data_IF_799397311924
#
_entry.id   IF_799397311924
#
_cell.length_a   1.000
_cell.length_b   1.000
_cell.length_c   1.000
_cell.angle_alpha   90.00
_cell.angle_beta   90.00
_cell.angle_gamma   90.00
#
_symmetry.space_group_name_H-M   'P 1'
#
loop_
_entity.id
_entity.type
_entity.pdbx_description
1 polymer ?
#
# COMPACT_ATOMS: atom_id res chain seq x y z
N UNK A 1 4.22 -63.32 -22.67
CA UNK A 1 3.96 -61.80 -22.31
C UNK A 1 5.38 -60.67 -23.43
N UNK A 2 4.13 -59.78 -23.90
CA UNK A 2 4.43 -59.45 -25.18
C UNK A 2 5.36 -57.79 -24.84
N UNK A 3 6.32 -57.63 -25.59
CA UNK A 3 7.16 -56.58 -25.94
C UNK A 3 6.59 -55.64 -26.25
N UNK A 4 5.34 -55.67 -26.81
CA UNK A 4 4.68 -54.52 -26.96
C UNK A 4 4.10 -54.10 -25.57
N UNK A 5 3.46 -54.76 -24.52
CA UNK A 5 3.00 -54.49 -23.57
C UNK A 5 4.28 -53.45 -22.63
N UNK A 6 5.58 -53.65 -23.26
CA UNK A 6 6.81 -53.18 -22.10
C UNK A 6 6.56 -51.29 -23.23
N UNK A 7 7.15 -51.55 -24.14
CA UNK A 7 6.93 -49.52 -24.99
C UNK A 7 5.86 -49.07 -24.92
N UNK A 8 4.29 -49.73 -24.55
CA UNK A 8 3.25 -48.91 -23.99
C UNK A 8 3.33 -47.99 -22.84
N UNK A 9 3.89 -49.01 -21.91
CA UNK A 9 4.08 -48.48 -20.78
C UNK A 9 5.49 -47.24 -20.11
N UNK A 10 6.23 -47.47 -21.39
CA UNK A 10 7.40 -46.85 -21.13
C UNK A 10 6.57 -45.65 -21.35
N UNK A 11 5.75 -45.17 -22.79
CA UNK A 11 5.04 -44.44 -23.30
C UNK A 11 3.96 -43.54 -22.18
N UNK A 12 3.72 -44.64 -21.32
CA UNK A 12 2.75 -43.78 -20.44
C UNK A 12 3.29 -42.81 -19.28
N UNK A 13 4.48 -43.62 -18.65
CA UNK A 13 5.26 -43.26 -17.59
C UNK A 13 6.41 -41.62 -18.13
N UNK A 14 6.65 -41.93 -19.21
CA UNK A 14 7.25 -40.42 -20.08
C UNK A 14 6.04 -39.45 -20.66
N UNK A 15 4.46 -39.83 -20.20
CA UNK A 15 3.79 -38.79 -20.49
C UNK A 15 3.21 -37.98 -19.43
N UNK A 16 3.07 -38.64 -18.21
CA UNK A 16 2.54 -38.64 -17.18
C UNK A 16 3.79 -37.71 -16.46
N UNK A 17 4.87 -38.02 -16.62
CA UNK A 17 6.27 -37.24 -16.21
C UNK A 17 6.50 -36.07 -17.10
N UNK A 18 6.52 -36.15 -17.95
CA UNK A 18 6.05 -34.75 -18.75
C UNK A 18 5.23 -33.73 -18.54
N UNK A 19 3.84 -34.15 -18.22
CA UNK A 19 2.57 -33.30 -17.94
C UNK A 19 3.13 -32.79 -16.40
N UNK A 20 3.66 -33.51 -15.61
CA UNK A 20 4.42 -33.28 -14.03
C UNK A 20 5.38 -32.27 -14.15
N UNK A 21 6.30 -32.50 -14.87
CA UNK A 21 7.05 -31.43 -15.30
C UNK A 21 6.82 -30.27 -15.91
N UNK A 22 5.63 -29.94 -16.81
CA UNK A 22 5.21 -28.45 -17.83
C UNK A 22 4.33 -28.04 -16.02
N UNK A 23 3.69 -28.48 -15.62
CA UNK A 23 2.75 -28.24 -14.40
C UNK A 23 3.91 -27.80 -13.21
N UNK A 24 5.01 -27.99 -13.12
CA UNK A 24 6.06 -27.52 -12.15
C UNK A 24 6.46 -26.02 -12.72
N UNK A 25 7.06 -26.19 -13.75
CA UNK A 25 7.37 -25.06 -14.76
C UNK A 25 6.39 -24.10 -14.15
N UNK A 26 5.21 -24.04 -14.77
CA UNK A 26 3.97 -22.83 -14.77
C UNK A 26 4.16 -22.73 -13.32
N UNK A 27 4.12 -23.68 -12.22
CA UNK A 27 4.19 -22.86 -11.12
C UNK A 27 5.06 -22.58 -10.43
N UNK A 28 6.23 -22.39 -11.15
CA UNK A 28 7.44 -21.44 -11.00
C UNK A 28 7.45 -20.22 -11.46
N UNK A 29 6.58 -20.12 -12.79
CA UNK A 29 6.54 -18.92 -13.44
C UNK A 29 5.43 -18.32 -12.68
N UNK A 30 4.32 -18.65 -12.45
CA UNK A 30 3.17 -17.66 -11.90
C UNK A 30 3.70 -17.50 -10.24
N UNK A 31 4.65 -18.28 -9.44
CA UNK A 31 5.59 -17.25 -8.35
C UNK A 31 6.67 -16.77 -8.87
N UNK A 32 7.18 -16.62 -10.23
CA UNK A 32 8.35 -15.61 -10.03
C UNK A 32 7.10 -14.42 -10.88
N UNK A 33 6.11 -14.53 -11.88
CA UNK A 33 5.15 -13.07 -11.99
C UNK A 33 4.71 -12.83 -10.53
N UNK A 34 3.89 -13.37 -9.53
CA UNK A 34 3.50 -12.50 -8.77
C UNK A 34 4.89 -11.71 -8.00
N UNK A 35 5.59 -12.28 -7.59
CA UNK A 35 6.94 -11.59 -6.89
C UNK A 35 7.18 -10.31 -7.46
N UNK A 36 7.41 -10.13 -9.30
CA UNK A 36 7.45 -8.93 -9.72
C UNK A 36 6.39 -8.38 -9.96
N UNK A 37 5.08 -8.86 -10.35
CA UNK A 37 3.76 -7.84 -10.30
C UNK A 37 3.93 -7.02 -8.70
N UNK A 38 4.50 -7.85 -7.26
CA UNK A 38 3.97 -7.17 -6.08
C UNK A 38 5.64 -5.98 -6.14
N UNK A 39 6.74 -6.27 -6.13
CA UNK A 39 7.96 -5.63 -6.52
C UNK A 39 7.63 -4.04 -7.61
N UNK A 40 7.09 -4.42 -8.77
CA UNK A 40 6.24 -2.99 -9.85
C UNK A 40 5.57 -2.31 -8.51
N UNK A 41 4.45 -3.06 -7.74
CA UNK A 41 3.69 -2.21 -7.05
C UNK A 41 4.21 -1.41 -5.81
N UNK A 42 5.21 -2.23 -5.64
CA UNK A 42 6.02 -1.06 -4.46
C UNK A 42 6.65 -0.48 -4.90
N UNK A 43 7.82 -0.28 -5.99
CA UNK A 43 8.44 1.09 -6.74
C UNK A 43 7.38 1.40 -7.17
N UNK A 44 6.06 1.33 -7.77
CA UNK A 44 4.93 2.65 -8.09
C UNK A 44 4.68 3.94 -7.19
N UNK A 45 4.51 2.63 -5.31
CA UNK A 45 4.29 3.49 -4.31
C UNK A 45 5.13 4.17 -3.98
N UNK A 46 6.80 4.06 -3.94
CA UNK A 46 8.08 4.66 -3.57
C UNK A 46 8.08 5.39 -4.30
N UNK A 47 7.92 5.56 -5.71
CA UNK A 47 8.02 6.87 -6.74
C UNK A 47 6.96 7.66 -6.12
N UNK A 48 5.56 7.21 -5.92
CA UNK A 48 4.46 8.29 -5.59
C UNK A 48 4.86 8.96 -3.98
N UNK A 49 5.66 8.26 -2.92
CA UNK A 49 5.63 8.55 -1.98
C UNK A 49 6.94 9.92 -1.90
N UNK A 50 7.79 9.71 -2.95
CA UNK A 50 8.97 10.55 -2.93
C UNK A 50 8.55 11.80 -4.15
N UNK A 51 7.62 11.57 -4.69
CA UNK A 51 6.85 12.74 -5.62
C UNK A 51 6.14 13.76 -4.78
N UNK A 52 5.30 12.90 -3.39
CA UNK A 52 4.51 13.61 -2.32
C UNK A 52 5.42 14.42 -1.43
N UNK A 53 6.75 13.89 -1.26
CA UNK A 53 8.02 14.76 -0.11
C UNK A 53 8.75 15.82 -0.90
N UNK A 54 8.48 15.64 -2.28
CA UNK A 54 9.32 17.09 -3.29
C UNK A 54 8.46 18.05 -3.29
N UNK A 55 6.93 17.59 -3.12
CA UNK A 55 5.77 18.75 -3.27
C UNK A 55 5.78 20.29 -2.29
N UNK A 56 6.53 19.71 -0.86
CA UNK A 56 7.16 20.81 -0.14
C UNK A 56 8.51 21.35 -0.71
N UNK A 57 9.30 21.03 -0.96
CA UNK A 57 10.86 21.49 -1.57
C UNK A 57 10.63 22.20 -2.72
N UNK A 58 9.32 22.08 -3.15
CA UNK A 58 9.31 22.44 -4.79
C UNK A 58 8.18 24.31 -4.26
N UNK A 59 7.52 24.00 -3.33
CA UNK A 59 6.90 25.49 -2.41
C UNK A 59 7.52 26.19 -2.35
N UNK A 60 6.98 27.57 -2.66
CA UNK A 60 8.13 28.79 -2.88
C UNK A 60 6.70 29.82 -1.97
N UNK A 61 7.51 30.36 -0.55
CA UNK A 61 8.72 29.27 -0.08
C UNK A 61 8.84 27.96 0.35
N UNK A 62 9.91 27.15 -0.05
CA UNK A 62 10.13 25.82 0.87
C UNK A 62 9.41 25.67 2.24
N UNK A 63 8.62 24.47 1.96
CA UNK A 63 8.08 24.23 3.07
C UNK A 63 8.57 23.15 4.01
N UNK A 64 9.20 23.40 5.32
CA UNK A 64 9.90 22.29 6.13
C UNK A 64 9.21 21.29 6.58
N UNK A 65 9.58 19.93 6.07
CA UNK A 65 8.56 18.78 6.60
C UNK A 65 8.77 18.94 8.24
N UNK A 66 9.83 19.31 9.17
CA UNK A 66 10.00 19.52 10.91
C UNK A 66 8.56 20.10 10.75
N UNK A 67 8.61 21.63 10.27
CA UNK A 67 7.79 22.44 10.45
C UNK A 67 5.90 21.70 10.22
N UNK A 68 6.08 20.78 9.72
CA UNK A 68 4.90 20.16 9.62
C UNK A 68 4.90 19.57 10.62
N UNK A 69 5.53 18.88 11.03
CA UNK A 69 5.78 17.51 11.79
C UNK A 69 5.29 17.77 13.29
N UNK A 70 5.75 19.52 13.64
CA UNK A 70 5.29 20.59 14.56
C UNK A 70 4.31 21.17 14.44
N UNK A 71 3.61 20.72 13.70
CA UNK A 71 2.12 21.21 13.71
C UNK A 71 2.09 23.41 13.08
N UNK A 72 4.07 23.74 13.28
CA UNK A 72 4.32 25.48 13.26
C UNK A 72 3.58 25.78 11.65
N UNK A 73 3.23 25.48 11.08
CA UNK A 73 3.02 25.71 9.57
C UNK A 73 1.49 26.61 9.55
N UNK A 74 1.86 27.74 9.19
CA UNK A 74 1.26 28.85 8.61
C UNK A 74 -0.01 28.54 7.95
N UNK A 75 -1.21 28.00 8.10
CA UNK A 75 -2.51 28.03 7.03
C UNK A 75 -3.42 29.17 6.70
N UNK A 76 -2.76 30.04 7.22
CA UNK A 76 -3.64 31.04 6.87
C UNK A 76 -3.69 31.29 5.49
N UNK A 77 -2.11 30.90 4.91
CA UNK A 77 -1.66 31.27 3.43
C UNK A 77 -2.50 30.81 2.72
N UNK A 78 -3.14 30.86 1.75
CA UNK A 78 -3.86 29.65 0.70
C UNK A 78 -3.23 29.02 -0.58
N UNK A 79 -2.17 29.50 -0.53
CA UNK A 79 -1.09 28.73 -0.74
C UNK A 79 -0.79 27.52 -0.55
N UNK A 80 -0.22 27.78 0.95
CA UNK A 80 0.54 26.61 2.05
C UNK A 80 -0.75 25.89 1.93
N UNK A 81 -1.72 26.49 2.28
CA UNK A 81 -3.09 25.39 2.54
C UNK A 81 -3.01 24.16 1.81
N UNK A 82 -3.58 24.84 0.49
CA UNK A 82 -3.45 24.03 -0.89
C UNK A 82 -2.44 22.50 -1.17
N UNK A 83 -1.12 23.06 -0.94
CA UNK A 83 -0.10 22.67 -0.94
C UNK A 83 -0.38 21.48 0.37
N UNK A 84 -0.44 21.87 1.74
CA UNK A 84 -0.56 20.91 2.84
C UNK A 84 -2.10 20.00 2.85
N UNK A 85 -2.80 20.98 2.41
CA UNK A 85 -4.14 19.71 1.65
C UNK A 85 -4.26 18.62 1.17
N UNK A 86 -3.29 18.89 -0.03
CA UNK A 86 -3.21 18.12 -0.81
C UNK A 86 -2.10 16.57 -0.71
N UNK A 87 -1.49 17.34 0.38
CA UNK A 87 -0.19 16.19 1.01
C UNK A 87 -0.82 15.76 1.54
N UNK A 88 -2.05 15.99 2.53
CA UNK A 88 -2.78 15.28 3.95
C UNK A 88 -3.53 14.45 2.42
N UNK A 89 -4.37 14.57 1.86
CA UNK A 89 -5.29 13.74 0.93
C UNK A 89 -4.32 12.56 0.15
N UNK A 90 -3.05 13.08 -0.45
CA UNK A 90 -1.91 11.92 -0.89
C UNK A 90 -1.72 10.82 0.49
N UNK A 91 -1.29 11.38 1.66
CA UNK A 91 -0.68 10.24 2.62
C UNK A 91 -2.21 9.04 2.67
N UNK A 92 -3.50 9.97 2.80
CA UNK A 92 -4.38 8.85 3.07
C UNK A 92 -4.58 7.84 1.99
N UNK A 93 -4.48 8.39 0.73
CA UNK A 93 -4.20 6.89 -0.49
C UNK A 93 -2.74 6.16 0.13
N UNK A 94 -1.87 6.40 0.47
CA UNK A 94 -0.48 5.49 1.13
C UNK A 94 -1.53 4.65 2.36
N UNK A 95 -1.90 5.27 3.26
CA UNK A 95 -2.41 4.43 4.41
C UNK A 95 -3.28 3.14 3.86
N UNK A 96 -4.20 3.61 2.92
CA UNK A 96 -5.32 2.53 2.60
C UNK A 96 -4.19 1.58 1.54
N UNK A 97 -3.51 1.67 0.81
CA UNK A 97 -2.64 0.97 0.26
C UNK A 97 -1.61 -0.13 1.76
N UNK A 98 -1.21 0.50 2.89
CA UNK A 98 -0.38 -0.25 3.65
C UNK A 98 -1.62 -1.08 4.50
N UNK A 99 -3.37 -0.73 4.98
CA UNK A 99 -3.82 -1.63 5.20
C UNK A 99 -4.28 -2.40 4.02
N UNK A 100 -4.22 -2.39 2.97
CA UNK A 100 -4.40 -3.38 1.79
C UNK A 100 -3.65 -4.56 1.79
N UNK A 101 -1.90 -3.80 2.04
CA UNK A 101 -0.73 -4.82 2.17
C UNK A 101 -0.35 -5.67 3.52
N UNK A 102 -1.11 -5.07 4.57
CA UNK A 102 -1.53 -5.65 5.80
C UNK A 102 -2.42 -6.79 5.29
N UNK A 103 -3.93 -6.71 4.94
CA UNK A 103 -4.90 -7.59 4.79
C UNK A 103 -3.86 -9.04 3.71
N UNK A 104 -3.22 -8.08 3.31
CA UNK A 104 -2.61 -9.45 1.76
C UNK A 104 -1.34 -10.24 2.64
N UNK A 105 -1.07 -9.72 3.93
CA UNK A 105 0.05 -10.73 4.56
C UNK A 105 1.07 -10.16 3.87
N UNK A 106 1.52 -9.12 3.70
CA UNK A 106 2.74 -8.81 2.65
C UNK A 106 3.37 -7.34 3.46
N UNK A 107 2.78 -7.30 4.98
CA UNK A 107 3.61 -6.93 6.24
C UNK A 107 3.44 -6.90 7.23
N UNK A 108 5.06 -7.07 7.83
CA UNK A 108 4.83 -7.30 9.40
C UNK A 108 4.22 -6.84 10.47
N UNK A 109 3.54 -7.25 11.30
CA UNK A 109 2.59 -6.93 12.50
C UNK A 109 3.01 -5.82 12.96
N UNK A 110 4.79 -5.99 13.76
CA UNK A 110 5.23 -4.60 14.47
C UNK A 110 5.25 -3.21 13.86
N UNK A 111 5.40 -3.55 12.11
CA UNK A 111 5.78 -2.50 11.26
C UNK A 111 4.36 -1.98 11.39
N UNK A 112 3.12 -2.77 10.80
CA UNK A 112 1.41 -2.24 10.93
C UNK A 112 1.16 -1.85 12.39
N UNK A 113 1.80 -1.96 13.56
CA UNK A 113 1.25 -1.24 14.42
C UNK A 113 2.17 -0.18 14.15
N UNK A 114 3.03 0.57 14.40
CA UNK A 114 3.53 1.56 13.95
C UNK A 114 2.81 2.42 13.02
N UNK A 115 2.29 1.69 11.89
CA UNK A 115 2.04 3.02 11.12
C UNK A 115 0.00 2.95 11.51
N UNK A 116 -0.67 2.05 12.04
CA UNK A 116 -1.55 2.68 12.91
C UNK A 116 -1.19 3.89 14.06
N UNK A 117 -0.51 3.76 14.59
CA UNK A 117 0.00 5.00 14.95
C UNK A 117 -0.01 6.41 14.21
N UNK A 118 0.81 6.23 13.27
CA UNK A 118 0.53 6.99 12.72
C UNK A 118 -0.74 7.94 12.01
N UNK A 119 -0.92 6.79 11.38
CA UNK A 119 -2.73 6.88 10.88
C UNK A 119 -3.26 7.56 11.93
N UNK A 120 -3.71 7.21 12.83
CA UNK A 120 -4.80 8.12 14.22
C UNK A 120 -3.64 9.07 14.10
N UNK A 121 -2.45 9.52 14.81
CA UNK A 121 -1.87 10.90 14.91
C UNK A 121 -2.62 11.59 13.69
N UNK A 122 -2.51 11.28 12.46
CA UNK A 122 -2.63 12.24 11.58
C UNK A 122 -4.28 12.56 11.20
N UNK A 123 -5.04 11.30 11.86
CA UNK A 123 -6.52 11.41 12.15
C UNK A 123 -6.74 12.23 12.95
N UNK A 124 -6.01 12.65 13.87
CA UNK A 124 -6.38 13.49 15.24
C UNK A 124 -6.52 14.99 14.43
N UNK A 125 -5.84 15.23 13.74
CA UNK A 125 -5.09 16.53 13.23
C UNK A 125 -6.07 17.28 12.99
N UNK A 126 -6.97 17.84 13.99
CA UNK A 126 -7.96 18.73 13.25
C UNK A 126 -8.36 20.13 12.12
N UNK A 127 -7.39 20.45 12.31
CA UNK A 127 -6.78 21.66 11.26
C UNK A 127 -6.76 21.11 9.42
N UNK A 128 -6.81 19.45 9.44
CA UNK A 128 -6.91 19.01 8.10
C UNK A 128 -8.16 18.07 8.29
N UNK A 129 -9.06 18.02 9.12
CA UNK A 129 -10.60 17.41 9.38
C UNK A 129 -10.78 17.04 7.85
N UNK A 130 -11.65 18.61 6.81
CA UNK A 130 -12.05 18.20 5.85
C UNK A 130 -11.52 17.51 4.71
N UNK A 131 -10.44 18.12 4.32
CA UNK A 131 -9.27 16.88 3.23
C UNK A 131 -9.60 15.29 4.19
N UNK A 132 -9.35 15.49 5.15
CA UNK A 132 -9.27 13.64 5.94
C UNK A 132 -10.82 13.19 5.73
N UNK A 133 -11.74 13.93 6.30
CA UNK A 133 -13.30 13.34 5.64
C UNK A 133 -13.43 12.82 3.82
N UNK A 134 -13.28 13.89 3.59
CA UNK A 134 -13.20 13.78 1.75
C UNK A 134 -12.32 12.81 1.49
N UNK A 135 -10.78 12.44 2.02
CA UNK A 135 -9.98 11.37 1.56
C UNK A 135 -10.66 9.99 1.58
N UNK A 136 -11.35 9.79 2.79
CA UNK A 136 -12.01 8.89 3.92
C UNK A 136 -13.02 8.36 3.22
N UNK A 137 -13.85 9.03 2.58
CA UNK A 137 -14.88 8.95 1.56
C UNK A 137 -15.04 8.24 0.59
N UNK A 138 -13.78 7.43 -0.36
CA UNK A 138 -13.09 6.90 -0.44
C UNK A 138 -12.06 5.81 -0.35
N UNK A 139 -11.50 5.47 1.12
CA UNK A 139 -11.30 4.29 1.62
C UNK A 139 -12.02 3.31 1.93
N UNK A 140 -11.78 1.97 1.99
CA UNK A 140 -12.29 0.98 2.58
C UNK A 140 -12.77 0.92 4.02
N UNK A 141 -14.19 0.55 3.63
CA UNK A 141 -14.66 0.29 5.38
C UNK A 141 -14.00 0.07 6.30
N UNK A 142 -13.11 -1.41 6.20
CA UNK A 142 -12.00 -1.95 7.49
C UNK A 142 -11.13 -0.53 7.73
N UNK A 143 -10.68 -0.06 6.75
CA UNK A 143 -9.76 1.09 7.33
C UNK A 143 -10.28 2.44 8.07
N UNK A 144 -12.04 2.38 7.74
CA UNK A 144 -12.48 3.53 8.80
C UNK A 144 -12.71 3.02 10.01
N UNK A 145 -13.29 1.32 10.08
CA UNK A 145 -13.50 0.82 11.17
C UNK A 145 -12.36 1.13 11.99
N UNK A 146 -10.90 0.83 11.07
CA UNK A 146 -9.63 1.34 12.49
C UNK A 146 -9.60 2.15 13.10
N UNK A 147 -10.15 3.31 12.40
CA UNK A 147 -10.05 4.53 12.57
C UNK A 147 -10.48 4.90 13.67
N UNK A 148 -12.05 4.66 13.47
CA UNK A 148 -12.92 4.98 14.24
C UNK A 148 -13.12 3.92 15.62
N UNK A 149 -12.99 2.83 15.78
CA UNK A 149 -12.59 2.04 16.73
C UNK A 149 -12.16 2.61 18.08
N UNK A 150 -11.42 3.98 17.89
CA UNK A 150 -10.17 4.74 18.91
C UNK A 150 -11.85 5.74 19.00
N UNK A 151 -12.69 6.19 20.16
CA UNK A 151 -13.21 6.93 20.52
C UNK A 151 -13.27 8.01 20.39
N UNK A 152 -14.46 8.72 19.50
CA UNK A 152 -14.96 9.73 19.17
C UNK A 152 -14.05 10.85 18.22
N UNK A 153 -14.36 10.66 17.21
CA UNK A 153 -14.12 11.79 16.17
C UNK A 153 -13.39 12.96 16.96
N UNK A 154 -12.26 13.13 16.89
CA UNK A 154 -11.32 14.00 17.65
C UNK A 154 -11.63 15.35 17.14
N UNK A 155 -11.96 15.91 16.47
CA UNK A 155 -12.49 17.05 15.40
C UNK A 155 -14.24 17.53 15.13
N UNK A 156 -14.96 18.12 16.18
CA UNK A 156 -15.73 18.52 15.90
C UNK A 156 -16.66 18.43 14.56
#
# INVERSE_FOLDING_TARGET
MTTRDRSSAFVQIVGITSLIASLIFVGLELRQSHKIALAAQQQERAALITEVIGSFSDANPPISFLHFLNESIDLSDPNTKAIIETYIYRIWMIYENDYLQHKLGLMDEDVWQAKITSMRNVYARCQYSEVTKFALSFASQGLLELLEGSRTNPCP
#
